data_IF_586197041281
#
_entry.id   IF_586197041281
#
_cell.length_a   1.000
_cell.length_b   1.000
_cell.length_c   1.000
_cell.angle_alpha   90.00
_cell.angle_beta   90.00
_cell.angle_gamma   90.00
#
_symmetry.space_group_name_H-M   'P 1'
#
loop_
_entity.id
_entity.type
_entity.pdbx_description
1 polymer ?
#
# COMPACT_ATOMS: atom_id res chain seq x y z
N UNK A 1 -0.33 0.12 -5.25
CA UNK A 1 -0.13 1.10 -6.37
C UNK A 1 -1.58 2.04 -6.41
N UNK A 2 -1.12 2.91 -5.99
CA UNK A 2 -2.43 4.19 -5.49
C UNK A 2 -2.67 4.68 -6.87
N UNK A 3 -2.24 4.51 -7.81
CA UNK A 3 -2.12 5.14 -9.42
C UNK A 3 -3.08 6.48 -9.62
N UNK A 4 -4.38 6.61 -8.84
CA UNK A 4 -5.55 7.83 -9.31
C UNK A 4 -5.70 8.45 -7.72
N UNK A 5 -4.69 8.18 -6.74
CA UNK A 5 -4.85 8.75 -5.46
C UNK A 5 -5.00 10.51 -5.69
N UNK A 6 -5.34 11.12 -5.43
CA UNK A 6 -5.00 12.66 -4.87
C UNK A 6 -3.94 12.56 -4.01
N UNK A 7 -3.75 12.19 -3.00
CA UNK A 7 -2.61 12.41 -2.04
C UNK A 7 -1.32 11.90 -2.60
N UNK A 8 -1.32 11.69 -3.85
CA UNK A 8 -0.22 11.29 -4.30
C UNK A 8 0.42 12.42 -5.58
N UNK A 9 -0.62 13.71 -5.18
CA UNK A 9 -0.52 14.98 -6.40
C UNK A 9 -1.26 14.82 -7.09
N UNK A 10 -1.61 15.53 -8.42
CA UNK A 10 -2.61 15.34 -9.51
C UNK A 10 -2.57 13.97 -10.05
N UNK A 11 -3.89 13.52 -10.62
CA UNK A 11 -4.53 12.09 -10.57
C UNK A 11 -3.73 12.23 -12.42
N UNK A 12 -3.11 11.65 -12.99
CA UNK A 12 -3.07 11.80 -14.57
C UNK A 12 -3.51 10.97 -14.86
N UNK A 13 -3.46 11.45 -16.51
CA UNK A 13 -5.05 11.31 -17.35
C UNK A 13 -4.82 9.75 -17.76
N UNK A 14 -5.82 8.62 -18.49
CA UNK A 14 -5.22 7.57 -17.90
C UNK A 14 -4.38 6.57 -19.44
N UNK A 15 -4.17 7.73 -20.27
CA UNK A 15 -3.05 7.75 -20.94
C UNK A 15 -1.90 7.54 -20.25
N UNK A 16 -1.45 8.60 -19.48
CA UNK A 16 -0.11 8.52 -18.71
C UNK A 16 -0.38 7.21 -18.00
N UNK A 17 -1.65 6.84 -17.66
CA UNK A 17 -1.06 5.98 -16.26
C UNK A 17 -0.95 4.46 -17.29
N UNK A 18 -1.38 4.32 -18.06
CA UNK A 18 -1.32 3.11 -19.11
C UNK A 18 0.51 3.27 -19.64
N UNK A 19 0.80 4.31 -20.09
CA UNK A 19 2.24 4.17 -20.41
C UNK A 19 3.28 3.70 -19.23
N UNK A 20 2.73 4.19 -17.92
CA UNK A 20 3.64 3.76 -16.97
C UNK A 20 3.43 2.76 -16.47
N UNK A 21 2.32 1.97 -16.47
CA UNK A 21 2.08 0.25 -16.17
C UNK A 21 2.60 -0.25 -17.35
N UNK A 22 2.73 0.03 -18.82
CA UNK A 22 3.88 -0.93 -19.82
C UNK A 22 4.90 -0.78 -19.80
N UNK A 23 5.38 0.76 -18.91
CA UNK A 23 6.98 1.15 -18.89
C UNK A 23 7.11 0.03 -17.62
N UNK A 24 6.29 0.03 -16.82
CA UNK A 24 6.85 -0.69 -15.13
C UNK A 24 6.72 -2.24 -15.67
N UNK A 25 5.78 -3.01 -16.82
CA UNK A 25 6.16 -4.10 -16.98
C UNK A 25 7.44 -4.60 -17.91
N UNK A 26 7.69 -3.93 -18.63
CA UNK A 26 8.69 -3.46 -19.38
C UNK A 26 10.07 -3.51 -18.81
N UNK A 27 10.06 -3.22 -17.40
CA UNK A 27 11.34 -2.85 -17.04
C UNK A 27 11.18 -4.67 -15.68
N UNK A 28 10.34 -5.59 -16.19
CA UNK A 28 10.66 -6.67 -15.12
C UNK A 28 9.36 -6.13 -14.23
N UNK A 29 8.79 -5.01 -13.39
CA UNK A 29 8.05 -5.12 -12.32
C UNK A 29 6.46 -5.91 -12.52
N UNK A 30 6.62 -7.10 -12.25
CA UNK A 30 5.83 -7.96 -11.83
C UNK A 30 5.19 -7.86 -10.62
N UNK A 31 5.37 -7.81 -9.71
CA UNK A 31 4.30 -7.37 -8.49
C UNK A 31 3.87 -6.55 -8.01
N UNK A 32 2.06 -6.26 -8.51
CA UNK A 32 1.22 -5.26 -9.00
C UNK A 32 0.98 -4.66 -7.34
N UNK A 33 1.29 -4.18 -6.13
CA UNK A 33 0.22 -3.89 -5.35
C UNK A 33 -0.74 -3.03 -5.46
N UNK A 34 -2.31 -3.40 -5.42
CA UNK A 34 -3.48 -2.22 -5.48
C UNK A 34 -4.23 -2.67 -4.14
N UNK A 35 -5.25 -2.06 -4.12
CA UNK A 35 -6.79 -2.21 -2.58
C UNK A 35 -7.87 -1.77 -3.46
N UNK A 36 -8.56 -2.16 -2.88
CA UNK A 36 -10.26 -2.06 -2.62
C UNK A 36 -10.48 -0.29 -2.95
N UNK A 37 -9.50 0.17 -1.71
CA UNK A 37 -9.73 1.28 -1.28
C UNK A 37 -9.17 2.65 -1.99
N UNK A 38 -8.44 2.23 -3.14
CA UNK A 38 -7.37 3.31 -4.06
C UNK A 38 -7.98 3.80 -5.26
N UNK A 39 -9.13 4.59 -5.08
CA UNK A 39 -10.58 5.18 -5.87
C UNK A 39 -10.23 4.19 -7.14
N UNK A 40 -9.83 4.22 -8.41
CA UNK A 40 -10.55 3.63 -9.73
C UNK A 40 -9.02 2.95 -10.25
N UNK A 41 -8.15 2.46 -9.61
CA UNK A 41 -7.09 1.77 -9.79
C UNK A 41 -7.35 0.23 -9.97
N UNK A 42 -8.12 -0.26 -9.33
CA UNK A 42 -8.80 -1.91 -9.68
C UNK A 42 -8.99 -1.16 -11.08
N UNK A 43 -10.11 -0.78 -11.38
CA UNK A 43 -10.61 -0.82 -12.71
C UNK A 43 -9.20 -0.28 -13.63
N UNK A 44 -8.70 0.50 -13.81
CA UNK A 44 -7.52 0.53 -14.53
C UNK A 44 -6.79 -0.15 -14.63
N UNK A 45 -6.32 -1.31 -13.40
CA UNK A 45 -5.64 -2.53 -14.06
C UNK A 45 -6.29 -3.31 -14.74
N UNK A 46 -7.53 -3.63 -14.49
CA UNK A 46 -8.29 -4.68 -15.29
C UNK A 46 -8.33 -4.13 -17.01
N UNK A 47 -8.74 -2.79 -16.97
CA UNK A 47 -8.52 -2.26 -18.77
C UNK A 47 -7.38 -2.23 -18.99
N UNK A 48 -5.97 -2.36 -18.13
CA UNK A 48 -4.99 -2.68 -18.90
C UNK A 48 -4.55 -4.18 -19.11
N UNK A 49 -5.34 -4.50 -18.20
CA UNK A 49 -4.97 -6.68 -18.89
C UNK A 49 -5.59 -6.96 -19.97
N UNK A 50 -7.02 -6.20 -20.32
CA UNK A 50 -8.28 -6.48 -21.02
C UNK A 50 -7.03 -5.81 -22.26
N UNK A 51 -6.56 -5.02 -22.87
CA UNK A 51 -5.97 -4.39 -23.80
C UNK A 51 -4.39 -4.73 -24.09
N UNK A 52 -4.14 -5.68 -23.32
CA UNK A 52 -2.19 -6.26 -23.18
C UNK A 52 -2.48 -7.83 -23.56
N UNK A 53 -3.49 -8.40 -22.44
CA UNK A 53 -3.59 -9.80 -22.29
C UNK A 53 -2.45 -10.17 -21.33
N UNK A 54 -1.70 -9.94 -20.91
CA UNK A 54 -0.30 -9.61 -19.54
C UNK A 54 -0.67 -9.95 -18.27
N UNK A 55 -2.23 -10.34 -18.37
CA UNK A 55 -2.48 -11.20 -16.64
C UNK A 55 -1.96 -12.11 -16.04
N UNK A 56 -1.41 -12.92 -16.84
CA UNK A 56 -0.88 -14.18 -16.24
C UNK A 56 0.61 -13.73 -15.75
N UNK A 57 1.27 -13.03 -16.31
CA UNK A 57 2.93 -12.16 -16.13
C UNK A 57 2.74 -11.39 -14.60
N UNK A 58 1.35 -10.99 -14.52
CA UNK A 58 1.77 -10.16 -13.10
C UNK A 58 1.12 -10.89 -11.92
N UNK A 59 2.12 -11.22 -11.31
CA UNK A 59 1.78 -11.03 -9.50
C UNK A 59 0.88 -10.35 -8.77
N UNK A 60 -0.59 -10.37 -8.82
CA UNK A 60 -1.52 -9.40 -8.83
C UNK A 60 -1.68 -9.02 -6.96
N UNK A 61 -1.54 -8.69 -6.25
CA UNK A 61 -1.76 -7.87 -4.98
C UNK A 61 -3.16 -7.07 -4.39
N UNK A 62 -4.30 -7.45 -3.84
CA UNK A 62 -5.04 -6.47 -3.43
C UNK A 62 -5.50 -6.40 -2.17
N UNK A 63 -6.27 -5.74 -1.30
CA UNK A 63 -6.36 -5.25 -0.20
C UNK A 63 -8.02 -4.71 -0.13
N UNK A 64 -8.62 -5.14 1.58
CA UNK A 64 -9.67 -5.03 1.22
C UNK A 64 -10.17 -4.45 2.81
N UNK A 65 -10.85 -4.04 3.33
CA UNK A 65 -11.24 -3.42 5.31
C UNK A 65 -11.97 -2.59 5.17
N UNK A 66 -11.39 -1.35 4.43
CA UNK A 66 -12.02 -0.32 4.84
C UNK A 66 -13.51 -0.16 3.98
N UNK A 67 -14.56 0.12 4.57
CA UNK A 67 -15.91 0.64 3.94
C UNK A 67 -15.81 1.49 3.08
N UNK A 68 -15.89 1.12 1.76
CA UNK A 68 -15.68 2.01 0.75
C UNK A 68 -16.99 3.15 0.78
N UNK A 69 -16.67 4.39 0.72
CA UNK A 69 -17.05 5.59 0.53
C UNK A 69 -17.33 6.31 1.95
N UNK A 70 -16.70 5.24 2.89
CA UNK A 70 -16.58 5.97 4.48
C UNK A 70 -15.86 7.38 4.82
N UNK A 71 -16.62 8.26 5.26
CA UNK A 71 -15.81 9.72 5.29
C UNK A 71 -15.34 9.70 6.72
N UNK A 72 -14.87 8.35 7.42
CA UNK A 72 -14.40 8.51 8.84
C UNK A 72 -13.42 6.86 8.75
N UNK A 73 -12.91 6.84 7.32
CA UNK A 73 -12.35 5.21 7.26
C UNK A 73 -12.59 4.08 8.09
N UNK A 74 -13.92 3.62 8.07
CA UNK A 74 -14.60 2.94 8.72
C UNK A 74 -14.53 1.50 8.24
N UNK A 75 -13.68 0.61 9.59
CA UNK A 75 -13.41 -0.82 9.43
C UNK A 75 -14.31 -1.94 9.20
N UNK A 76 -14.42 -2.54 7.91
CA UNK A 76 -15.26 -3.73 8.16
C UNK A 76 -14.63 -5.20 7.50
N UNK A 77 -14.33 -6.19 8.89
CA UNK A 77 -13.80 -7.17 8.25
C UNK A 77 -14.85 -8.55 8.52
N UNK A 78 -16.27 -8.30 8.57
CA UNK A 78 -17.10 -9.44 8.70
C UNK A 78 -17.07 -10.32 7.35
N UNK A 79 -17.05 -11.26 7.54
CA UNK A 79 -16.88 -12.36 6.60
C UNK A 79 -18.02 -12.03 5.60
N UNK A 80 -19.00 -11.63 5.60
CA UNK A 80 -19.89 -10.92 4.86
C UNK A 80 -19.55 -9.83 3.79
N UNK A 81 -18.99 -8.85 4.67
CA UNK A 81 -17.97 -8.01 3.73
C UNK A 81 -16.62 -8.30 2.32
N UNK A 82 -16.08 -8.76 3.42
CA UNK A 82 -14.78 -9.70 2.88
C UNK A 82 -15.22 -10.25 1.55
N UNK A 83 -16.13 -11.37 1.80
CA UNK A 83 -16.96 -11.65 0.24
C UNK A 83 -17.26 -10.89 -0.67
N UNK A 84 -18.17 -9.77 0.08
CA UNK A 84 -18.42 -8.71 -1.05
C UNK A 84 -17.27 -8.18 -1.83
N UNK A 85 -16.29 -7.34 -0.91
CA UNK A 85 -15.14 -6.90 -1.36
C UNK A 85 -14.00 -7.53 -2.46
N UNK A 86 -13.63 -8.99 -2.09
CA UNK A 86 -13.52 -9.76 -3.23
C UNK A 86 -13.88 -9.59 -4.38
N UNK A 87 -15.07 -9.57 -4.49
CA UNK A 87 -15.89 -10.27 -5.54
C UNK A 87 -16.17 -9.23 -6.34
N UNK A 88 -16.10 -7.90 -5.61
CA UNK A 88 -15.91 -6.43 -5.65
C UNK A 88 -14.86 -6.05 -7.22
N UNK A 89 -13.53 -6.56 -6.21
CA UNK A 89 -12.32 -6.43 -6.93
C UNK A 89 -12.33 -6.97 -7.76
N UNK A 90 -12.65 -8.67 -7.66
CA UNK A 90 -12.59 -9.63 -9.09
C UNK A 90 -13.25 -8.54 -10.29
N UNK A 91 -14.51 -8.46 -9.69
CA UNK A 91 -15.70 -7.52 -11.11
C UNK A 91 -14.78 -6.37 -11.88
N UNK A 92 -14.29 -5.13 -10.96
CA UNK A 92 -13.28 -4.22 -11.44
C UNK A 92 -12.40 -4.18 -11.97
N UNK A 93 -11.61 -5.54 -11.64
CA UNK A 93 -9.98 -6.10 -12.47
C UNK A 93 -10.55 -7.11 -13.92
N UNK A 94 -11.85 -7.56 -13.81
CA UNK A 94 -12.45 -8.11 -14.95
C UNK A 94 -11.25 -9.64 -14.97
N UNK A 95 -10.98 -10.02 -13.51
CA UNK A 95 -10.28 -11.52 -13.95
C UNK A 95 -10.79 -12.60 -12.76
N UNK A 96 -10.56 -13.90 -12.79
CA UNK A 96 -11.22 -14.89 -12.34
C UNK A 96 -10.35 -15.24 -10.59
N UNK A 97 -9.23 -14.34 -10.95
CA UNK A 97 -8.51 -14.71 -9.61
C UNK A 97 -7.55 -13.79 -9.21
N UNK A 98 -7.46 -13.62 -8.16
CA UNK A 98 -6.47 -12.49 -7.43
C UNK A 98 -5.23 -13.38 -6.31
N UNK A 99 -3.61 -12.84 -7.04
CA UNK A 99 -2.76 -13.72 -6.46
C UNK A 99 -2.69 -14.08 -4.95
N UNK A 100 -3.24 -12.45 -4.12
CA UNK A 100 -2.52 -12.21 -2.98
C UNK A 100 -3.80 -11.51 -2.51
N UNK A 101 -4.61 -11.68 -1.53
CA UNK A 101 -5.63 -10.15 -1.11
C UNK A 101 -5.66 -10.45 0.57
N UNK A 102 -4.77 -9.12 0.71
CA UNK A 102 -4.56 -9.33 2.45
C UNK A 102 -5.76 -8.06 2.57
N UNK A 103 -5.81 -7.60 4.35
CA UNK A 103 -6.37 -6.83 4.97
C UNK A 103 -5.77 -5.74 5.14
N UNK A 104 -6.22 -4.52 4.88
CA UNK A 104 -5.75 -3.37 4.51
C UNK A 104 -4.88 -2.46 5.77
N UNK A 105 -6.24 -2.84 7.01
CA UNK A 105 -5.39 -1.92 8.10
C UNK A 105 -6.03 -3.18 9.60
N UNK A 106 -5.08 -3.43 10.59
CA UNK A 106 -5.34 -4.29 11.51
C UNK A 106 -6.28 -3.72 12.58
N UNK A 107 -7.02 -4.15 13.46
CA UNK A 107 -7.89 -3.73 14.52
C UNK A 107 -7.45 -2.76 15.18
N UNK A 108 -8.41 -1.29 15.07
CA UNK A 108 -7.99 -0.05 15.75
C UNK A 108 -8.56 -0.37 17.43
N UNK A 109 -9.40 -1.40 17.75
CA UNK A 109 -9.18 -1.46 19.06
C UNK A 109 -8.20 -1.85 19.81
N UNK A 110 -6.88 -2.45 19.19
CA UNK A 110 -5.46 -3.06 19.53
C UNK A 110 -4.52 -1.70 19.29
N UNK A 111 -4.16 -0.88 20.18
CA UNK A 111 -3.12 0.32 20.47
C UNK A 111 -2.07 -0.44 19.32
N UNK A 112 -1.62 0.52 18.18
CA UNK A 112 -0.87 0.29 17.37
C UNK A 112 0.61 0.07 18.01
N UNK A 113 0.62 0.85 19.51
CA UNK A 113 1.85 0.71 20.19
C UNK A 113 1.75 -0.76 20.66
N UNK A 114 0.83 -1.55 20.83
CA UNK A 114 1.36 -2.74 21.02
C UNK A 114 1.62 -4.01 19.88
N UNK A 115 1.14 -2.93 18.91
CA UNK A 115 1.20 -4.42 17.45
C UNK A 115 2.76 -3.90 17.21
N UNK A 116 3.46 -2.63 17.73
CA UNK A 116 4.53 -2.15 17.16
C UNK A 116 5.64 -2.57 18.00
N UNK A 117 5.06 -3.10 19.47
CA UNK A 117 6.09 -3.19 20.77
C UNK A 117 6.19 -4.45 20.34
N UNK A 118 4.74 -5.47 19.95
CA UNK A 118 4.92 -6.95 19.54
C UNK A 118 6.02 -7.05 18.63
N UNK A 119 6.05 -6.25 17.42
CA UNK A 119 6.78 -6.26 15.89
C UNK A 119 8.18 -5.51 16.58
N UNK A 120 8.61 -5.33 17.53
CA UNK A 120 9.87 -4.14 18.26
C UNK A 120 10.38 -5.12 18.82
N UNK A 121 9.91 -5.60 19.95
CA UNK A 121 10.12 -7.41 20.66
C UNK A 121 10.17 -8.47 19.82
N UNK A 122 9.55 -8.88 18.60
CA UNK A 122 9.41 -9.55 17.59
C UNK A 122 11.26 -9.49 16.83
N UNK A 123 11.81 -8.14 16.53
CA UNK A 123 12.72 -7.52 15.96
C UNK A 123 14.10 -7.62 17.14
N UNK A 124 14.07 -7.52 17.86
CA UNK A 124 15.09 -7.10 19.43
C UNK A 124 15.74 -8.45 19.81
N UNK A 125 15.00 -9.86 19.74
CA UNK A 125 15.07 -10.80 20.57
C UNK A 125 15.79 -11.28 19.25
N UNK A 126 17.25 -12.06 19.42
CA UNK A 126 17.83 -12.67 18.53
C UNK A 126 17.59 -14.16 18.84
N UNK A 127 17.97 -14.71 19.47
CA UNK A 127 17.97 -16.23 19.75
C UNK A 127 16.81 -16.48 20.60
N UNK A 128 16.61 -15.83 21.59
CA UNK A 128 15.21 -15.42 22.47
C UNK A 128 13.74 -14.84 21.28
N UNK A 129 13.74 -14.67 20.08
CA UNK A 129 12.74 -13.72 19.80
C UNK A 129 11.32 -14.47 19.10
N UNK A 130 10.88 -14.16 18.66
CA UNK A 130 9.51 -14.38 18.01
C UNK A 130 9.25 -15.03 16.96
N UNK A 131 10.76 -14.91 16.09
CA UNK A 131 10.90 -15.90 15.09
C UNK A 131 10.48 -14.90 13.97
N UNK A 132 9.31 -13.97 13.66
CA UNK A 132 8.70 -13.35 12.87
C UNK A 132 9.64 -13.86 11.51
N UNK A 133 10.31 -13.52 11.34
CA UNK A 133 11.24 -13.43 9.82
C UNK A 133 11.49 -14.79 9.64
N UNK A 134 11.89 -15.49 10.66
CA UNK A 134 12.00 -16.78 10.90
C UNK A 134 11.00 -17.79 10.29
N UNK A 135 10.05 -17.67 11.18
CA UNK A 135 8.36 -18.12 11.31
C UNK A 135 7.79 -18.04 9.47
N UNK A 136 7.96 -17.10 9.23
CA UNK A 136 8.16 -16.38 7.76
C UNK A 136 8.77 -16.86 6.78
N UNK A 137 10.00 -17.62 7.22
CA UNK A 137 11.12 -18.18 6.13
C UNK A 137 10.48 -20.13 6.77
N UNK A 138 10.07 -20.01 7.46
CA UNK A 138 9.51 -21.51 8.21
C UNK A 138 8.00 -21.80 7.49
N UNK A 139 7.25 -20.54 7.48
CA UNK A 139 5.80 -20.79 6.49
C UNK A 139 5.60 -20.73 5.44
N UNK A 140 6.87 -20.29 4.91
CA UNK A 140 7.29 -19.61 3.15
C UNK A 140 6.38 -18.22 2.72
N UNK A 141 5.65 -17.60 4.10
CA UNK A 141 5.64 -16.43 4.02
C UNK A 141 6.55 -15.48 3.34
N UNK A 142 6.13 -14.39 2.70
CA UNK A 142 7.15 -13.50 1.73
C UNK A 142 6.09 -12.18 2.59
N UNK A 143 7.00 -11.51 3.02
CA UNK A 143 7.18 -9.71 4.05
C UNK A 143 7.27 -8.84 2.65
N UNK A 144 5.97 -7.97 2.74
CA UNK A 144 6.36 -6.74 1.73
C UNK A 144 6.32 -5.62 2.63
N UNK A 145 7.73 -4.99 2.60
CA UNK A 145 7.53 -3.34 3.47
C UNK A 145 7.06 -2.63 2.53
N UNK A 146 6.01 -1.82 3.56
CA UNK A 146 5.74 -0.95 2.83
C UNK A 146 5.89 0.42 3.14
N UNK A 147 5.76 2.00 2.06
CA UNK A 147 6.30 2.77 2.19
C UNK A 147 8.40 2.22 2.50
N UNK A 148 8.86 1.87 2.00
CA UNK A 148 10.11 1.63 2.19
C UNK A 148 11.12 2.95 2.44
N UNK A 149 10.26 3.66 2.00
CA UNK A 149 11.15 5.18 1.74
C UNK A 149 10.38 6.07 2.48
N UNK A 150 9.83 6.03 3.27
CA UNK A 150 9.05 6.53 5.02
C UNK A 150 7.96 7.63 3.83
N UNK A 151 7.42 7.30 2.82
CA UNK A 151 7.09 8.72 2.32
C UNK A 151 7.84 9.97 1.74
N UNK A 152 8.89 9.40 1.18
CA UNK A 152 9.98 10.41 0.49
C UNK A 152 11.08 11.15 2.41
N UNK A 153 10.88 10.58 3.31
CA UNK A 153 11.97 10.97 4.17
C UNK A 153 13.20 10.85 3.87
N UNK A 154 13.25 9.41 3.68
CA UNK A 154 14.72 8.88 3.80
C UNK A 154 15.74 9.42 2.12
N UNK A 155 14.72 9.76 1.61
CA UNK A 155 15.66 10.62 -0.05
C UNK A 155 16.49 11.47 0.38
N UNK A 156 17.27 11.64 -0.88
CA UNK A 156 18.32 12.08 -0.40
C UNK A 156 17.74 14.31 -0.37
N UNK A 157 16.57 13.95 -1.63
CA UNK A 157 16.20 15.70 -1.56
C UNK A 157 15.44 16.04 -0.50
N UNK A 158 15.16 14.64 0.65
CA UNK A 158 14.24 15.27 1.89
C UNK A 158 15.18 15.49 2.65
N UNK A 159 16.59 15.00 2.71
CA UNK A 159 17.47 15.21 4.08
C UNK A 159 18.29 16.06 3.76
N UNK A 160 18.53 16.81 2.37
CA UNK A 160 18.55 18.08 1.74
C UNK A 160 18.38 19.55 2.01
N UNK A 161 17.07 19.09 2.56
CA UNK A 161 15.72 20.01 2.35
C UNK A 161 15.23 20.52 0.57
N UNK A 162 15.71 19.69 -0.14
CA UNK A 162 15.37 19.76 -1.70
C UNK A 162 14.21 19.73 -2.34
N UNK A 163 13.21 18.72 -1.25
CA UNK A 163 12.48 18.37 -1.94
C UNK A 163 11.32 19.22 -2.39
N UNK A 164 10.77 18.57 -2.89
CA UNK A 164 9.18 19.75 -3.41
C UNK A 164 8.09 19.61 -3.00
N UNK A 165 7.32 20.50 -2.64
CA UNK A 165 6.31 19.78 -1.77
C UNK A 165 6.63 20.87 0.01
N UNK A 166 7.61 20.75 0.29
CA UNK A 166 7.46 21.99 1.12
C UNK A 166 7.01 23.25 1.70
N UNK A 167 5.27 23.11 1.64
CA UNK A 167 4.53 23.84 1.27
C UNK A 167 3.20 23.68 2.13
N UNK A 168 2.57 24.77 2.45
CA UNK A 168 1.31 24.54 3.81
C UNK A 168 0.52 23.67 2.69
N UNK A 169 0.47 23.29 1.95
CA UNK A 169 -0.80 22.39 1.36
C UNK A 169 -0.33 20.73 1.72
N UNK A 170 0.87 20.55 1.91
CA UNK A 170 1.61 19.48 2.25
C UNK A 170 1.07 18.51 3.82
N UNK A 171 0.25 17.64 3.38
CA UNK A 171 -0.47 16.83 3.98
C UNK A 171 0.46 16.40 5.42
N UNK A 172 1.79 16.15 5.05
CA UNK A 172 2.69 14.91 5.57
C UNK A 172 2.99 16.45 6.71
N UNK A 173 3.40 17.60 6.49
CA UNK A 173 3.35 18.61 7.28
C UNK A 173 2.24 18.94 8.24
N UNK A 174 1.11 18.89 7.84
CA UNK A 174 -0.20 18.84 8.42
C UNK A 174 -0.38 18.11 9.24
N UNK A 175 -0.19 16.65 9.06
CA UNK A 175 -1.18 15.62 9.82
C UNK A 175 -0.01 14.32 10.33
N UNK A 176 0.85 14.39 9.57
CA UNK A 176 1.99 13.05 10.65
C UNK A 176 3.51 13.60 11.06
N UNK A 177 3.03 13.31 12.53
CA UNK A 177 4.05 13.89 13.20
C UNK A 177 5.70 13.26 13.10
N UNK A 178 5.86 12.74 12.65
CA UNK A 178 7.17 12.49 12.46
C UNK A 178 7.79 13.81 10.82
N UNK A 179 6.81 14.04 10.50
CA UNK A 179 7.31 15.20 9.76
C UNK A 179 7.61 16.51 10.34
N UNK A 180 7.28 16.99 11.76
CA UNK A 180 6.98 18.33 12.16
C UNK A 180 7.59 18.44 13.19
N UNK A 181 7.61 19.66 13.33
CA UNK A 181 8.92 19.91 14.71
C UNK A 181 9.94 19.38 14.98
N UNK A 182 10.26 19.38 16.08
CA UNK A 182 11.75 18.56 16.30
C UNK A 182 11.24 17.37 16.13
N UNK A 183 10.13 16.77 15.74
CA UNK A 183 10.59 15.22 14.94
C UNK A 183 11.10 14.94 14.02
N UNK A 184 10.62 16.13 13.41
CA UNK A 184 11.40 16.24 11.24
C UNK A 184 13.19 15.84 11.76
N UNK A 185 13.78 16.93 12.60
CA UNK A 185 15.10 16.72 12.75
C UNK A 185 15.71 15.41 13.30
N UNK A 186 14.70 14.87 14.10
CA UNK A 186 15.07 13.65 14.77
C UNK A 186 14.83 12.49 13.51
N UNK A 187 14.05 12.68 13.06
CA UNK A 187 13.77 11.24 11.83
C UNK A 187 14.58 11.47 10.36
N UNK A 188 15.65 12.58 10.09
CA UNK A 188 16.34 13.12 8.48
C UNK A 188 17.91 12.46 9.25
#
# INVERSE_FOLDING_TARGET
>A
MGLTRPTYGAIPIQGEIFAFLDHAYEAGVTFWDSADYYNDCEEIIGKWFRRTGKRGDIFLATKFGYVKNSQTFELNTSYVYVKKACAESLRLLDIESIDLSYLHTPNPETPIEETMRALKELQDEGEKGTHILDTCRELDLAIVAAMPLGRGLLTANFIDGTASGQQDSDVRYQLIPRFTGENREKNI
#
